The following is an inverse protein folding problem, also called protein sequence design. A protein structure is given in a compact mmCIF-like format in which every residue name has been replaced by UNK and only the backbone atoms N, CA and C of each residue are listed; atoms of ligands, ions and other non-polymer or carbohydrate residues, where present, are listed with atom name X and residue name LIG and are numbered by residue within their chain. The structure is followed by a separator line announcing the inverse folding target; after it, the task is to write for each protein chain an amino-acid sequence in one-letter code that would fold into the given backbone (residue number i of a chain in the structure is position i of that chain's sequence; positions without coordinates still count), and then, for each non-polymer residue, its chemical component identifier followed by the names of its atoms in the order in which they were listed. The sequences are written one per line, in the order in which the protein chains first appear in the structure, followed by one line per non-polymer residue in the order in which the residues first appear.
data_IF_258207228430
#
_entry.id   IF_258207228430
#
_cell.length_a   1.000
_cell.length_b   1.000
_cell.length_c   1.000
_cell.angle_alpha   90.00
_cell.angle_beta   90.00
_cell.angle_gamma   90.00
#
_symmetry.space_group_name_H-M   'P 1'
#
loop_
_entity.id
_entity.type
_entity.pdbx_description
1 polymer ?
#
# COMPACT_ATOMS: atom_id res chain seq x y z
N UNK A 1 6.22 24.33 -24.30
CA UNK A 1 7.72 24.42 -23.55
C UNK A 1 8.80 23.98 -24.21
N UNK A 2 9.97 24.37 -24.74
CA UNK A 2 11.37 23.44 -24.66
C UNK A 2 12.19 23.65 -23.28
N UNK A 3 12.12 24.52 -22.63
CA UNK A 3 12.53 24.97 -21.19
C UNK A 3 11.94 24.22 -20.35
N UNK A 4 10.90 23.52 -20.28
CA UNK A 4 10.68 22.61 -19.49
C UNK A 4 10.74 21.04 -19.63
N UNK A 5 11.28 20.65 -20.81
CA UNK A 5 12.04 19.52 -21.19
C UNK A 5 13.91 19.40 -20.78
N UNK A 6 14.42 20.43 -20.09
CA UNK A 6 15.18 20.79 -20.33
C UNK A 6 16.47 21.14 -18.77
N UNK A 7 15.24 21.42 -17.80
CA UNK A 7 15.32 21.32 -16.40
C UNK A 7 14.72 19.83 -15.58
N UNK A 8 13.77 19.23 -16.38
CA UNK A 8 13.42 18.46 -15.99
C UNK A 8 13.68 16.86 -16.86
N UNK A 9 14.94 16.83 -16.90
CA UNK A 9 15.23 15.09 -17.09
C UNK A 9 15.15 14.86 -15.98
N UNK A 10 14.06 14.79 -15.68
CA UNK A 10 13.74 13.24 -14.73
C UNK A 10 14.53 12.11 -15.22
N UNK A 11 15.90 12.15 -14.62
CA UNK A 11 17.03 11.41 -15.73
C UNK A 11 16.26 9.95 -15.91
N UNK A 12 16.71 9.47 -16.98
CA UNK A 12 16.50 7.65 -17.61
C UNK A 12 17.52 7.20 -16.13
N UNK A 13 18.54 7.67 -15.79
CA UNK A 13 19.11 6.89 -14.29
C UNK A 13 17.91 6.88 -13.22
N UNK A 14 17.73 8.12 -12.87
CA UNK A 14 16.52 8.21 -11.89
C UNK A 14 15.89 7.40 -11.34
N UNK A 15 14.87 7.58 -13.04
CA UNK A 15 13.64 6.43 -13.29
C UNK A 15 14.45 5.15 -13.45
N UNK A 16 15.44 4.88 -13.66
CA UNK A 16 15.61 3.13 -14.18
C UNK A 16 15.78 3.17 -12.51
N UNK A 17 16.79 3.84 -11.94
CA UNK A 17 16.99 3.43 -10.37
C UNK A 17 15.75 3.45 -9.38
N UNK A 18 14.55 3.88 -9.68
CA UNK A 18 13.82 4.08 -8.71
C UNK A 18 12.36 2.97 -9.89
N UNK A 19 12.85 2.59 -10.60
CA UNK A 19 12.44 1.03 -10.98
C UNK A 19 12.86 0.00 -10.79
N UNK A 20 14.53 0.07 -10.83
CA UNK A 20 15.27 -0.83 -10.40
C UNK A 20 15.04 -1.43 -8.61
N UNK A 21 15.39 -0.67 -7.47
CA UNK A 21 15.34 -0.42 -6.29
C UNK A 21 13.88 -1.31 -5.92
N UNK A 22 12.75 -0.10 -6.25
CA UNK A 22 11.44 -0.33 -5.58
C UNK A 22 10.78 -1.44 -6.18
N UNK A 23 11.39 -1.61 -8.13
CA UNK A 23 10.31 -2.78 -8.62
C UNK A 23 11.30 -4.12 -8.35
N UNK A 24 12.22 -4.13 -8.09
CA UNK A 24 13.37 -5.59 -7.68
C UNK A 24 12.82 -5.86 -6.42
N UNK A 25 13.13 -4.93 -5.13
CA UNK A 25 12.05 -5.13 -3.77
C UNK A 25 10.95 -6.22 -3.93
N UNK A 26 10.39 -5.68 -4.89
CA UNK A 26 8.47 -5.63 -4.76
C UNK A 26 8.18 -7.06 -5.54
N UNK A 27 9.14 -7.31 -6.51
CA UNK A 27 9.20 -8.91 -7.32
C UNK A 27 9.84 -9.89 -6.12
N UNK A 28 10.62 -9.38 -5.64
CA UNK A 28 11.38 -10.48 -4.58
C UNK A 28 10.32 -10.64 -3.18
N UNK A 29 9.91 -9.90 -2.98
CA UNK A 29 8.33 -10.13 -1.84
C UNK A 29 7.87 -10.58 -2.45
N UNK A 30 7.07 -10.49 -3.38
CA UNK A 30 6.11 -11.29 -4.42
C UNK A 30 6.38 -12.78 -4.53
N UNK A 31 7.40 -13.14 -4.86
CA UNK A 31 8.11 -14.25 -4.77
C UNK A 31 8.54 -14.92 -3.71
N UNK A 32 8.04 -14.21 -2.03
CA UNK A 32 8.08 -14.20 -0.82
C UNK A 32 7.13 -14.59 -0.62
N UNK A 33 5.85 -14.57 -1.16
CA UNK A 33 4.59 -14.19 -0.85
C UNK A 33 4.03 -13.43 0.28
N UNK A 34 4.87 -12.26 0.47
CA UNK A 34 5.03 -11.11 1.18
C UNK A 34 4.04 -10.45 0.93
N UNK A 35 3.49 -9.95 -0.71
CA UNK A 35 2.88 -9.22 -1.57
C UNK A 35 1.92 -9.90 -2.12
N UNK A 36 0.95 -9.68 -2.10
CA UNK A 36 -0.57 -10.00 -2.75
C UNK A 36 -1.27 -9.35 -3.70
N UNK A 37 -1.78 -9.14 -4.63
CA UNK A 37 -2.42 -8.62 -5.26
C UNK A 37 -3.51 -9.20 -5.92
N UNK A 38 -4.79 -8.39 -5.99
CA UNK A 38 -6.18 -8.38 -6.12
C UNK A 38 -6.91 -7.72 -7.06
N UNK A 39 -7.61 -8.30 -7.77
CA UNK A 39 -8.28 -7.79 -9.68
C UNK A 39 -9.66 -7.11 -8.78
N UNK A 40 -10.28 -7.58 -8.08
CA UNK A 40 -10.82 -6.49 -6.98
C UNK A 40 -11.24 -6.74 -5.59
N UNK A 41 -12.36 -5.53 -4.74
CA UNK A 41 -12.36 -5.56 -3.57
C UNK A 41 -13.34 -6.87 -3.13
N UNK A 42 -14.22 -7.52 -3.48
CA UNK A 42 -14.70 -8.91 -2.40
C UNK A 42 -13.35 -10.13 -2.77
N UNK A 43 -12.74 -10.13 -3.75
CA UNK A 43 -11.62 -11.10 -3.77
C UNK A 43 -10.29 -10.78 -2.44
N UNK A 44 -10.17 -9.57 -2.82
CA UNK A 44 -8.92 -8.96 -1.37
C UNK A 44 -10.02 -9.40 0.26
N UNK A 45 -10.98 -8.96 0.30
CA UNK A 45 -12.20 -9.38 1.03
C UNK A 45 -12.00 -10.79 2.02
N UNK A 46 -12.59 -11.88 0.99
CA UNK A 46 -12.68 -12.85 1.01
C UNK A 46 -10.94 -13.47 1.92
N UNK A 47 -9.58 -13.38 0.94
CA UNK A 47 -8.65 -13.68 1.07
C UNK A 47 -8.36 -13.51 2.71
N UNK A 48 -8.62 -12.00 3.13
CA UNK A 48 -8.21 -11.88 4.17
C UNK A 48 -8.99 -12.15 5.28
N UNK A 49 -10.38 -12.65 5.05
CA UNK A 49 -10.92 -13.94 6.15
C UNK A 49 -10.59 -15.22 5.98
N UNK A 50 -10.51 -15.41 4.65
CA UNK A 50 -9.74 -17.05 4.86
C UNK A 50 -8.38 -17.56 5.68
N UNK A 51 -7.54 -16.06 5.48
CA UNK A 51 -6.08 -15.86 5.96
C UNK A 51 -6.29 -15.87 7.71
N UNK A 52 -4.86 -16.34 8.37
CA UNK A 52 -5.19 -16.46 9.83
C UNK A 52 -4.60 -14.59 10.60
N UNK A 53 -4.77 -13.61 9.81
CA UNK A 53 -3.71 -12.48 10.19
C UNK A 53 -5.46 -12.23 11.60
N UNK A 54 -4.60 -11.77 12.74
CA UNK A 54 -5.12 -11.00 13.65
C UNK A 54 -5.53 -9.66 14.09
N UNK A 55 -4.56 -9.00 12.96
CA UNK A 55 -4.08 -7.53 13.10
C UNK A 55 -3.46 -6.88 11.85
N UNK A 56 -4.17 -5.90 11.30
CA UNK A 56 -3.75 -5.21 10.33
C UNK A 56 -2.84 -3.68 10.98
N UNK A 57 -1.49 -3.81 10.21
CA UNK A 57 -0.73 -2.37 10.82
C UNK A 57 -0.61 -2.36 9.36
N UNK A 58 -0.53 -0.43 9.37
CA UNK A 58 0.56 -0.01 8.43
C UNK A 58 0.35 1.67 7.85
N UNK A 59 1.17 1.94 6.73
CA UNK A 59 0.76 3.59 6.36
C UNK A 59 -0.46 3.45 5.32
N UNK A 60 -0.68 2.67 5.16
CA UNK A 60 -1.44 2.82 3.73
C UNK A 60 -2.88 2.05 4.12
N UNK A 61 -3.86 3.55 4.58
CA UNK A 61 -5.15 3.82 4.51
C UNK A 61 -5.84 2.47 4.32
N UNK A 62 -6.05 2.28 3.06
CA UNK A 62 -6.80 1.33 2.56
C UNK A 62 -6.43 -0.65 2.91
N UNK A 63 -5.26 -0.86 3.04
CA UNK A 63 -4.82 -1.93 3.68
C UNK A 63 -5.73 -2.32 5.37
N UNK A 64 -5.57 -0.77 5.56
CA UNK A 64 -6.35 -0.87 7.39
C UNK A 64 -7.92 -0.98 6.83
N UNK A 65 -8.23 -0.55 6.00
CA UNK A 65 -10.03 -0.49 5.85
C UNK A 65 -10.38 -1.61 5.52
N UNK A 66 -9.42 -1.99 4.67
CA UNK A 66 -10.31 -3.73 3.90
C UNK A 66 -9.88 -4.68 5.38
N UNK A 67 -9.13 -4.84 5.53
CA UNK A 67 -8.93 -5.45 7.51
C UNK A 67 -10.10 -5.41 7.95
N UNK A 68 -10.05 -3.99 8.16
CA UNK A 68 -11.46 -3.86 9.34
C UNK A 68 -12.77 -4.43 8.70
N UNK A 69 -13.22 -4.07 7.50
CA UNK A 69 -13.92 -4.69 6.40
C UNK A 69 -14.25 -6.17 6.81
N UNK A 70 -13.00 -6.82 6.73
CA UNK A 70 -13.07 -7.96 7.25
C UNK A 70 -13.06 -8.96 8.15
N UNK A 71 -13.54 -7.54 9.48
CA UNK A 71 -13.50 -8.30 10.93
C UNK A 71 -12.13 -8.22 10.95
N UNK A 72 -11.24 -8.04 10.86
CA UNK A 72 -9.72 -7.42 11.69
C UNK A 72 -9.32 -6.23 12.33
N UNK A 73 -9.23 -6.82 13.04
CA UNK A 73 -8.93 -5.44 13.99
C UNK A 73 -6.87 -5.00 13.17
N UNK A 74 -7.49 -3.21 13.06
CA UNK A 74 -6.35 -2.29 12.39
C UNK A 74 -6.01 -1.34 13.17
N UNK A 75 -4.87 -0.48 12.96
CA UNK A 75 -4.35 0.53 13.47
C UNK A 75 -3.33 1.26 12.64
N UNK A 76 -3.48 2.67 11.91
CA UNK A 76 -2.96 3.08 11.08
C UNK A 76 -1.59 3.86 11.44
N UNK A 77 -0.93 3.77 10.42
CA UNK A 77 0.67 4.65 11.19
C UNK A 77 0.32 5.64 9.69
N UNK A 78 -0.12 6.86 10.46
CA UNK A 78 -0.04 8.08 9.96
C UNK A 78 1.28 8.30 9.31
N UNK A 79 1.39 8.33 8.08
CA UNK A 79 3.30 8.91 7.66
C UNK A 79 2.99 10.62 7.26
N UNK A 80 1.79 11.20 7.36
CA UNK A 80 1.42 12.37 6.59
C UNK A 80 0.10 12.51 7.28
N UNK A 81 0.22 14.35 7.43
CA UNK A 81 -1.49 14.93 7.68
C UNK A 81 -2.51 14.34 7.07
N UNK A 82 -2.59 14.00 5.86
CA UNK A 82 -3.66 13.43 5.14
C UNK A 82 -3.95 12.31 5.51
N UNK A 83 -3.28 11.46 5.73
CA UNK A 83 -3.21 9.91 6.27
C UNK A 83 -4.00 9.87 8.02
N UNK A 84 -3.70 10.98 8.69
CA UNK A 84 -3.95 11.55 10.30
C UNK A 84 -5.56 11.83 10.09
N UNK A 85 -5.38 12.87 9.19
CA UNK A 85 -6.97 13.89 9.24
C UNK A 85 -8.19 12.52 8.59
N UNK A 86 -7.80 11.39 7.66
CA UNK A 86 -8.77 10.50 7.13
C UNK A 86 -8.98 9.39 8.03
N UNK A 87 -8.00 9.08 8.96
CA UNK A 87 -8.05 8.66 10.54
C UNK A 87 -9.11 9.31 11.41
N UNK A 88 -8.85 10.57 11.80
CA UNK A 88 -9.17 11.04 12.77
C UNK A 88 -11.21 11.44 12.59
N UNK A 89 -10.61 11.23 11.02
CA UNK A 89 -12.59 11.99 10.77
C UNK A 89 -13.76 10.71 11.04
N UNK A 90 -13.15 9.48 10.41
CA UNK A 90 -13.26 8.50 10.12
C UNK A 90 -13.27 7.44 12.23
N UNK A 91 -12.33 8.00 13.10
CA UNK A 91 -12.35 7.54 14.43
C UNK A 91 -11.55 6.07 14.29
N UNK A 92 -10.82 6.17 12.83
CA UNK A 92 -10.12 4.99 12.82
C UNK A 92 -8.69 4.75 14.01
N UNK A 93 -8.56 3.83 14.49
CA UNK A 93 -7.30 4.28 15.40
C UNK A 93 -5.63 4.29 14.28
N UNK A 94 -5.08 5.07 15.12
CA UNK A 94 -3.81 5.62 14.32
C UNK A 94 -2.45 5.86 15.33
N UNK A 95 -1.46 5.75 15.27
CA UNK A 95 -0.35 6.11 15.56
C UNK A 95 0.38 6.75 14.76
N UNK A 96 1.09 8.23 15.16
CA UNK A 96 2.12 8.95 13.97
C UNK A 96 3.52 8.19 13.50
N UNK A 97 3.75 8.12 12.72
CA UNK A 97 4.79 7.50 11.99
C UNK A 97 6.38 8.05 12.98
N UNK A 98 7.07 6.68 13.65
CA UNK A 98 7.89 6.57 14.32
C UNK A 98 7.81 6.66 16.05
N UNK A 99 6.19 6.71 16.23
CA UNK A 99 5.70 6.73 17.36
C UNK A 99 5.16 4.77 17.90
N UNK A 100 5.95 4.00 17.39
CA UNK A 100 5.36 2.66 17.46
C UNK A 100 6.72 2.18 17.31
N UNK A 101 6.76 0.95 18.38
CA UNK A 101 8.09 -0.34 18.10
C UNK A 101 7.61 -1.43 17.47
N UNK A 102 8.38 -2.06 16.45
CA UNK A 102 8.18 -2.98 15.61
C UNK A 102 7.73 -4.42 16.96
N UNK A 103 8.11 -4.58 17.64
CA UNK A 103 8.72 -5.43 18.65
C UNK A 103 7.47 -5.33 19.26
N UNK A 104 6.75 -4.16 19.41
CA UNK A 104 5.47 -4.55 20.00
C UNK A 104 4.12 -4.06 19.55
N UNK A 105 4.25 -4.44 18.70
CA UNK A 105 2.57 -4.40 17.77
C UNK A 105 1.46 -5.27 18.37
N UNK A 106 2.06 -6.57 19.28
CA UNK A 106 1.12 -7.04 20.14
C UNK A 106 0.76 -6.12 21.24
N UNK A 107 1.53 -5.10 22.05
CA UNK A 107 0.94 -4.07 22.92
C UNK A 107 0.17 -3.42 22.44
N UNK A 108 0.28 -2.56 20.92
CA UNK A 108 -0.43 -2.05 20.52
C UNK A 108 -1.65 -2.41 19.83
N UNK A 109 -2.18 -3.59 19.63
CA UNK A 109 -3.25 -4.18 19.31
C UNK A 109 -3.87 -4.30 20.26
N UNK A 110 -3.49 -4.65 21.75
CA UNK A 110 -4.15 -5.58 22.87
C UNK A 110 -4.41 -3.82 23.51
N UNK A 111 -4.12 -2.79 23.43
CA UNK A 111 -4.14 -1.56 23.99
C UNK A 111 -5.08 -0.75 23.08
N UNK A 112 -5.56 -0.78 22.02
CA UNK A 112 -5.77 -0.32 20.77
C UNK A 112 -7.74 -0.48 21.24
N UNK A 113 -8.11 1.24 21.44
CA UNK A 113 -9.59 1.31 21.29
C UNK A 113 -10.60 1.50 20.51
N UNK A 114 -11.64 0.68 20.05
CA UNK A 114 -12.16 1.11 18.61
C UNK A 114 -13.85 1.06 18.82
N UNK A 115 -13.64 1.71 20.59
CA UNK A 115 -15.45 1.88 20.55
C UNK A 115 -15.76 3.55 20.11
N UNK A 116 -14.81 4.07 19.94
CA UNK A 116 -15.36 5.32 18.77
C UNK A 116 -15.77 5.23 17.15
N UNK A 117 -15.06 4.65 16.55
CA UNK A 117 -15.06 4.60 14.88
C UNK A 117 -16.18 2.72 15.21
N UNK A 118 -16.15 2.36 16.49
CA UNK A 118 -17.60 1.66 16.08
C UNK A 118 -18.88 1.95 16.57
N UNK A 119 -19.29 3.21 17.64
CA UNK A 119 -20.07 3.53 17.69
C UNK A 119 -20.90 5.04 16.39
N UNK A 120 -19.54 5.40 16.03
CA UNK A 120 -20.14 6.53 15.27
C UNK A 120 -20.16 5.80 13.52
N UNK A 121 -19.93 5.22 12.99
CA UNK A 121 -19.24 4.44 11.57
C UNK A 121 -20.72 4.50 11.11
N UNK A 122 -21.90 3.91 11.32
CA UNK A 122 -23.17 3.90 10.77
C UNK A 122 -23.59 5.46 10.52
N UNK A 123 -23.72 6.26 11.35
CA UNK A 123 -24.07 7.75 11.55
C UNK A 123 -23.57 8.55 10.69
N UNK A 124 -21.74 8.33 10.37
CA UNK A 124 -20.93 8.78 8.61
C UNK A 124 -21.59 8.18 7.55
N UNK A 125 -21.32 6.92 7.64
CA UNK A 125 -22.15 6.17 6.65
C UNK A 125 -23.60 6.92 6.09
N UNK A 126 -24.50 7.06 6.89
CA UNK A 126 -25.93 7.45 6.56
C UNK A 126 -25.41 9.22 5.69
N UNK A 127 -24.69 9.91 6.97
CA UNK A 127 -24.45 11.49 6.24
C UNK A 127 -23.50 11.20 4.64
N UNK A 128 -23.06 10.48 4.36
CA UNK A 128 -22.34 10.38 3.01
C UNK A 128 -23.55 10.00 2.09
N UNK A 129 -24.46 8.98 2.50
CA UNK A 129 -25.31 8.32 1.56
C UNK A 129 -26.61 9.52 1.26
N UNK A 130 -26.32 10.45 2.66
CA UNK A 130 -27.61 11.86 2.21
C UNK A 130 -27.08 12.50 1.59
N UNK A 131 -25.68 12.75 1.81
CA UNK A 131 -24.97 13.73 1.07
C UNK A 131 -25.35 13.69 -1.09
N UNK A 132 -24.88 12.26 -0.83
CA UNK A 132 -25.31 11.99 -2.41
C UNK A 132 -26.72 11.90 -3.30
N UNK A 133 -27.50 11.49 -1.93
CA UNK A 133 -28.79 11.31 -2.48
C UNK A 133 -29.33 12.65 -2.76
N UNK A 134 -29.00 13.61 -1.75
CA UNK A 134 -29.27 15.15 -1.73
C UNK A 134 -29.30 15.57 -3.14
N UNK A 135 -28.15 15.58 -3.76
CA UNK A 135 -27.20 15.69 -4.36
C UNK A 135 -27.54 15.42 -6.08
N UNK A 136 -28.61 14.28 -5.86
CA UNK A 136 -28.36 13.85 -7.25
C UNK A 136 -27.65 12.75 -8.00
N UNK A 137 -26.76 12.39 -6.91
CA UNK A 137 -25.13 11.73 -7.54
C UNK A 137 -25.45 10.21 -7.34
N UNK A 138 -26.85 10.04 -6.09
CA UNK A 138 -27.20 8.51 -5.92
C UNK A 138 -28.44 8.29 -5.50
N UNK A 139 -29.30 7.48 -6.01
CA UNK A 139 -30.61 6.93 -5.05
C UNK A 139 -30.21 6.21 -3.78
N UNK A 140 -29.45 5.43 -4.01
CA UNK A 140 -28.91 4.95 -2.62
C UNK A 140 -26.94 4.00 -2.96
N UNK A 141 -26.28 4.33 -1.75
CA UNK A 141 -25.07 3.65 -2.23
C UNK A 141 -25.39 2.30 -2.36
N UNK A 142 -25.13 1.19 -1.22
CA UNK A 142 -25.26 0.08 -0.87
C UNK A 142 -26.78 -0.57 -0.54
N UNK A 143 -27.63 -1.00 -1.77
CA UNK A 143 -28.45 -1.28 -1.38
C UNK A 143 -28.04 -3.04 -1.20
N UNK A 144 -29.30 -3.67 -0.10
CA UNK A 144 -29.13 -5.03 0.02
C UNK A 144 -27.74 -5.34 0.97
N UNK A 145 -26.72 -4.47 1.47
CA UNK A 145 -25.04 -4.73 1.60
C UNK A 145 -24.08 -5.27 0.99
N UNK A 146 -24.63 -5.14 -0.29
CA UNK A 146 -24.46 -6.39 -1.28
C UNK A 146 -22.45 -6.57 -0.91
N UNK A 147 -21.70 -5.70 -0.70
CA UNK A 147 -20.65 -5.83 -0.77
C UNK A 147 -20.61 -7.34 0.65
N UNK A 148 -21.30 -7.18 1.50
CA UNK A 148 -20.81 -8.28 2.62
C UNK A 148 -22.22 -9.29 2.09
N UNK A 149 -22.59 -9.03 1.67
CA UNK A 149 -23.73 -10.17 1.06
C UNK A 149 -23.42 -10.94 0.20
N UNK A 150 -22.14 -10.34 -0.73
CA UNK A 150 -21.59 -11.17 -1.62
C UNK A 150 -21.03 -12.69 -1.34
N UNK A 151 -21.07 -13.43 -1.94
CA UNK A 151 -20.85 -14.96 -1.50
C UNK A 151 -18.94 -15.10 -1.33
N UNK A 152 -18.61 -15.98 -0.51
CA UNK A 152 -17.06 -15.84 0.05
C UNK A 152 -16.48 -16.45 -1.42
N UNK A 153 -15.72 -15.78 -2.30
CA UNK A 153 -15.21 -16.42 -3.08
C UNK A 153 -13.87 -17.36 -2.57
N UNK A 154 -14.00 -18.67 -2.77
CA UNK A 154 -12.68 -19.33 -2.29
C UNK A 154 -11.62 -19.19 -2.73
N UNK A 155 -10.73 -18.50 -2.60
CA UNK A 155 -9.59 -17.85 -2.87
C UNK A 155 -8.05 -18.40 -2.99
N UNK A 156 -8.02 -19.52 -4.22
CA UNK A 156 -7.22 -20.09 -3.71
C UNK A 156 -5.96 -18.87 -4.29
N UNK A 157 -5.15 -18.64 -3.83
CA UNK A 157 -4.52 -17.40 -3.66
C UNK A 157 -4.10 -17.40 -5.07
N UNK A 158 -4.34 -16.40 -6.06
CA UNK A 158 -3.95 -16.52 -7.29
C UNK A 158 -2.41 -16.30 -7.19
N UNK A 159 -1.90 -17.28 -7.27
CA UNK A 159 0.24 -16.81 -7.08
C UNK A 159 0.30 -16.38 -8.06
N UNK A 160 0.72 -15.21 -7.78
CA UNK A 160 1.59 -14.41 -8.89
C UNK A 160 2.78 -15.34 -9.67
N UNK A 161 2.14 -15.47 -10.84
CA UNK A 161 2.50 -16.43 -11.74
C UNK A 161 3.99 -16.70 -11.19
N UNK A 162 4.08 -18.04 -10.26
CA UNK A 162 5.58 -18.29 -9.96
C UNK A 162 7.29 -18.20 -10.24
N UNK A 163 6.51 -18.92 -11.51
CA UNK A 163 7.49 -18.98 -12.63
C UNK A 163 7.80 -18.08 -13.17
N UNK A 164 7.28 -16.90 -13.33
CA UNK A 164 7.39 -15.59 -13.96
C UNK A 164 8.33 -14.72 -13.30
N UNK A 165 7.47 -14.60 -11.87
CA UNK A 165 8.00 -13.97 -10.76
C UNK A 165 9.64 -14.66 -10.35
N UNK A 166 9.87 -16.16 -10.92
CA UNK A 166 11.15 -16.61 -10.38
C UNK A 166 11.93 -16.29 -11.95
N UNK A 167 11.65 -16.15 -12.88
CA UNK A 167 12.56 -15.90 -14.12
C UNK A 167 12.58 -13.98 -13.87
N UNK A 168 11.79 -13.46 -13.19
CA UNK A 168 12.33 -11.98 -13.19
C UNK A 168 13.54 -11.93 -12.30
N UNK A 169 13.18 -12.31 -10.89
CA UNK A 169 14.20 -12.48 -9.78
C UNK A 169 15.43 -12.67 -10.59
N UNK A 170 15.48 -13.82 -11.00
CA UNK A 170 16.94 -14.29 -11.18
C UNK A 170 17.30 -13.80 -12.83
N UNK A 171 16.49 -12.96 -13.52
CA UNK A 171 16.80 -11.97 -14.37
C UNK A 171 17.63 -10.56 -13.56
N UNK A 172 16.39 -10.19 -12.25
CA UNK A 172 16.97 -9.44 -11.91
C UNK A 172 18.25 -9.58 -10.92
N UNK A 173 18.84 -10.65 -10.55
CA UNK A 173 19.93 -11.03 -9.77
C UNK A 173 21.02 -11.51 -10.99
N UNK A 174 20.76 -11.71 -12.25
CA UNK A 174 21.61 -11.62 -12.95
C UNK A 174 22.60 -10.48 -13.77
N UNK A 175 21.73 -9.63 -13.85
CA UNK A 175 21.60 -8.10 -14.20
C UNK A 175 22.18 -7.22 -13.07
N UNK A 176 21.43 -7.56 -11.76
CA UNK A 176 21.82 -6.68 -10.67
C UNK A 176 23.96 -6.17 -10.59
N UNK A 177 24.45 -7.03 -10.97
CA UNK A 177 25.84 -6.43 -11.34
C UNK A 177 26.32 -5.32 -11.89
N UNK A 178 25.81 -6.06 -13.21
CA UNK A 178 25.47 -4.64 -14.48
C UNK A 178 25.35 -3.54 -14.21
N UNK A 179 23.78 -3.41 -13.92
CA UNK A 179 23.29 -2.30 -13.32
C UNK A 179 24.36 -1.72 -12.36
N UNK A 180 24.56 -2.30 -11.66
CA UNK A 180 25.41 -1.90 -9.95
C UNK A 180 26.83 -0.90 -11.01
N UNK A 181 27.25 -1.65 -11.77
CA UNK A 181 28.66 -1.31 -12.07
C UNK A 181 28.58 -0.18 -13.25
N UNK A 182 26.93 -0.01 -14.15
CA UNK A 182 26.64 1.16 -15.17
C UNK A 182 27.01 2.22 -14.01
N UNK A 183 26.38 2.26 -13.16
CA UNK A 183 25.83 3.29 -12.31
C UNK A 183 27.26 4.03 -11.15
N UNK A 184 28.15 2.65 -10.80
CA UNK A 184 29.60 3.10 -10.44
C UNK A 184 30.03 3.88 -11.55
N UNK A 185 30.55 3.47 -13.10
CA UNK A 185 31.13 3.77 -13.86
C UNK A 185 30.72 5.61 -14.24
N UNK A 186 29.36 5.61 -14.09
CA UNK A 186 28.81 6.96 -14.48
C UNK A 186 29.32 7.86 -13.10
N UNK A 187 29.27 7.43 -12.15
CA UNK A 187 29.40 8.29 -10.83
C UNK A 187 31.11 8.55 -10.67
N UNK A 188 32.18 7.60 -11.23
CA UNK A 188 33.64 7.98 -11.38
C UNK A 188 33.84 8.68 -12.29
N UNK A 189 33.34 9.14 -13.18
CA UNK A 189 33.73 9.83 -15.16
C UNK A 189 33.12 11.18 -14.29
N UNK A 190 32.18 11.39 -13.17
CA UNK A 190 31.52 12.75 -12.68
C UNK A 190 32.54 13.19 -11.89
N UNK A 191 33.33 12.28 -11.04
CA UNK A 191 34.23 12.70 -9.71
C UNK A 191 35.13 12.85 -10.64
N UNK A 192 36.13 12.37 -11.39
CA UNK A 192 36.83 12.71 -12.20
C UNK A 192 37.01 14.24 -12.85
N UNK A 193 35.64 14.18 -13.65
CA UNK A 193 35.08 15.49 -14.17
C UNK A 193 35.63 16.66 -13.14
N UNK A 194 34.70 16.18 -12.29
CA UNK A 194 35.10 17.52 -10.79
C UNK A 194 36.42 17.91 -10.12
N UNK A 195 36.97 16.84 -10.23
CA UNK A 195 38.33 17.07 -9.67
C UNK A 195 39.03 17.54 -11.06
N UNK A 196 39.32 17.47 -12.27
CA UNK A 196 39.88 17.88 -13.46
C UNK A 196 39.25 19.52 -13.46
N UNK A 197 38.30 19.74 -13.12
CA UNK A 197 37.37 21.37 -13.44
C UNK A 197 37.95 22.45 -12.12
N UNK A 198 39.29 21.67 -11.14
CA UNK A 198 39.91 22.48 -10.32
C UNK A 198 41.36 22.56 -10.53
#
# INVERSE_FOLDING_TARGET
DPAFREEHDLGLRDMVRLIERPGAFTFRMMGADRVQLFHDVPEWRSFLMESRFSFSFGSRIHGNIMAILAGIPAVVCACDSRTQELAEFHEIPFVPKGVYDRERLYELYARTDYSAFNRGFAARYDRYEDFLVRHGLAERINPDNAFFASERRRTEARPVNRAFIGEINEKLDRLGPFYRAVGWAARMKRRLAQILRR
#
